data_IF_629931359913
#
_entry.id   IF_629931359913
#
_cell.length_a   1.000
_cell.length_b   1.000
_cell.length_c   1.000
_cell.angle_alpha   90.00
_cell.angle_beta   90.00
_cell.angle_gamma   90.00
#
_symmetry.space_group_name_H-M   'P 1'
#
loop_
_entity.id
_entity.type
_entity.pdbx_description
1 polymer ?
#
# COMPACT_ATOMS: atom_id res chain seq x y z
N UNK A 1 -3.11 -2.97 -8.87
CA UNK A 1 -3.79 -1.51 -8.43
C UNK A 1 -4.50 -1.61 -7.37
N UNK A 2 -6.03 -2.29 -7.28
CA UNK A 2 -6.98 -1.83 -6.71
C UNK A 2 -7.36 -3.11 -5.92
N UNK A 3 -6.76 -4.31 -6.15
CA UNK A 3 -7.10 -5.83 -5.43
C UNK A 3 -8.89 -5.94 -7.01
N UNK A 4 -8.75 -5.46 -7.80
CA UNK A 4 -9.96 -6.21 -8.85
C UNK A 4 -8.91 -6.93 -9.73
N UNK A 5 -9.89 -7.67 -10.71
CA UNK A 5 -9.91 -8.90 -11.31
C UNK A 5 -8.97 -8.66 -11.93
N UNK A 6 -7.93 -8.98 -12.46
CA UNK A 6 -6.71 -9.22 -13.41
C UNK A 6 -5.96 -10.22 -13.34
N UNK A 7 -5.49 -10.15 -15.00
CA UNK A 7 -4.77 -11.21 -16.14
C UNK A 7 -3.64 -11.16 -15.61
N UNK A 8 -3.34 -12.15 -14.90
CA UNK A 8 -1.75 -12.96 -14.34
C UNK A 8 -0.86 -13.60 -14.95
N UNK A 9 0.21 -13.41 -15.45
CA UNK A 9 1.13 -14.32 -16.15
C UNK A 9 2.59 -13.86 -16.02
N UNK A 10 3.66 -15.07 -15.74
CA UNK A 10 5.07 -14.75 -15.94
C UNK A 10 5.59 -14.70 -17.21
N UNK A 11 5.97 -13.90 -17.77
CA UNK A 11 7.32 -13.35 -18.44
C UNK A 11 8.11 -14.52 -19.56
N UNK A 12 8.44 -15.28 -18.80
CA UNK A 12 9.38 -16.35 -19.06
C UNK A 12 8.30 -17.31 -19.64
N UNK A 13 7.20 -17.81 -18.76
CA UNK A 13 6.09 -18.92 -19.61
C UNK A 13 4.63 -17.80 -19.70
N UNK A 14 4.88 -16.88 -20.75
CA UNK A 14 3.51 -16.30 -20.99
C UNK A 14 2.72 -17.54 -22.02
N UNK A 15 2.66 -18.35 -21.81
CA UNK A 15 1.45 -19.61 -22.25
C UNK A 15 1.18 -20.18 -21.52
N UNK A 16 1.78 -20.23 -20.25
CA UNK A 16 1.05 -21.30 -18.78
C UNK A 16 0.06 -20.19 -18.00
N UNK A 17 -0.89 -19.16 -18.50
CA UNK A 17 -1.54 -18.72 -18.10
C UNK A 17 -2.88 -20.06 -17.28
N UNK A 18 -2.58 -20.20 -15.37
CA UNK A 18 -3.91 -20.52 -14.89
C UNK A 18 -5.15 -20.32 -15.21
N UNK A 19 -5.70 -19.02 -14.87
CA UNK A 19 -6.53 -18.34 -15.29
C UNK A 19 -7.74 -19.02 -16.67
N UNK A 20 -6.74 -19.58 -17.58
CA UNK A 20 -7.43 -19.38 -18.90
C UNK A 20 -7.25 -20.81 -19.30
N UNK A 21 -6.76 -22.03 -18.59
CA UNK A 21 -6.98 -23.19 -18.30
C UNK A 21 -7.77 -23.98 -18.52
N UNK A 22 -9.11 -23.79 -18.50
CA UNK A 22 -10.33 -23.71 -18.99
C UNK A 22 -11.40 -22.94 -19.30
N UNK A 23 -12.51 -22.82 -19.95
CA UNK A 23 -13.44 -21.81 -19.98
C UNK A 23 -13.99 -21.17 -18.65
N UNK A 24 -14.77 -22.18 -18.01
CA UNK A 24 -15.30 -22.04 -17.02
C UNK A 24 -14.49 -21.25 -15.94
N UNK A 25 -13.17 -20.90 -15.70
CA UNK A 25 -12.41 -20.67 -15.05
C UNK A 25 -12.02 -19.23 -16.13
N UNK A 26 -11.97 -18.99 -17.01
CA UNK A 26 -11.77 -17.73 -17.62
C UNK A 26 -12.73 -16.89 -17.76
N UNK A 27 -14.19 -17.14 -17.75
CA UNK A 27 -15.16 -16.65 -17.17
C UNK A 27 -15.19 -16.15 -15.96
N UNK A 28 -14.63 -16.52 -14.73
CA UNK A 28 -14.59 -17.00 -13.55
C UNK A 28 -13.41 -15.55 -12.46
N UNK A 29 -12.71 -15.99 -13.54
CA UNK A 29 -11.23 -15.28 -13.22
C UNK A 29 -10.79 -13.81 -13.97
N UNK A 30 -11.45 -14.11 -15.14
CA UNK A 30 -10.35 -12.55 -15.95
C UNK A 30 -11.54 -11.67 -15.70
N UNK A 31 -10.73 -10.17 -16.14
CA UNK A 31 -11.43 -8.90 -16.33
C UNK A 31 -13.25 -8.82 -16.87
N UNK A 32 -13.63 -7.82 -15.65
CA UNK A 32 -15.00 -7.75 -16.15
C UNK A 32 -14.96 -6.07 -16.50
N UNK A 33 -14.19 -5.58 -15.56
CA UNK A 33 -14.38 -4.00 -16.21
C UNK A 33 -13.29 -3.50 -16.57
N UNK A 34 -13.10 -2.57 -17.47
CA UNK A 34 -11.64 -1.67 -17.55
C UNK A 34 -11.89 -0.21 -16.85
N UNK A 35 -10.22 0.14 -16.44
CA UNK A 35 -10.66 1.42 -15.92
C UNK A 35 -10.50 2.33 -17.69
N UNK A 36 -10.88 3.25 -17.64
CA UNK A 36 -10.99 4.50 -18.50
C UNK A 36 -10.71 5.97 -18.30
N UNK A 37 -10.22 6.92 -19.47
CA UNK A 37 -10.20 7.84 -18.67
C UNK A 37 -11.01 8.60 -19.60
N UNK A 38 -11.55 9.50 -19.21
CA UNK A 38 -12.95 10.55 -19.75
C UNK A 38 -11.94 11.22 -20.61
N UNK A 39 -11.40 11.51 -21.96
CA UNK A 39 -10.79 12.76 -22.78
C UNK A 39 -11.49 13.71 -22.91
N UNK A 40 -13.16 14.05 -22.43
CA UNK A 40 -13.90 14.83 -22.78
C UNK A 40 -13.26 16.02 -21.19
N UNK A 41 -13.15 17.21 -21.72
CA UNK A 41 -12.26 18.22 -21.16
C UNK A 41 -13.96 18.79 -19.80
N UNK A 42 -15.07 18.70 -20.31
CA UNK A 42 -16.13 19.38 -19.45
C UNK A 42 -16.38 18.17 -18.28
N UNK A 43 -15.67 17.29 -18.56
CA UNK A 43 -16.29 16.29 -17.47
C UNK A 43 -14.76 16.17 -16.79
N UNK A 44 -14.33 16.73 -16.82
CA UNK A 44 -13.34 16.59 -15.68
C UNK A 44 -13.07 17.37 -14.28
N UNK A 45 -13.08 17.07 -13.55
CA UNK A 45 -12.94 17.14 -11.97
C UNK A 45 -11.60 17.48 -11.34
N UNK A 46 -11.26 18.62 -11.33
CA UNK A 46 -10.03 18.95 -10.02
C UNK A 46 -10.06 18.58 -9.02
N UNK A 47 -9.37 17.39 -8.75
CA UNK A 47 -9.17 16.96 -7.39
C UNK A 47 -8.01 16.19 -6.34
N UNK A 48 -7.89 16.09 -5.26
CA UNK A 48 -6.91 15.52 -4.68
C UNK A 48 -7.25 14.03 -4.72
N UNK A 49 -8.34 13.58 -5.72
CA UNK A 49 -8.38 12.00 -5.54
C UNK A 49 -8.16 11.73 -6.66
N UNK A 50 -7.25 10.71 -7.05
CA UNK A 50 -6.28 10.20 -8.91
C UNK A 50 -7.28 9.30 -8.87
N UNK A 51 -8.37 8.61 -8.13
CA UNK A 51 -9.66 7.99 -8.87
C UNK A 51 -11.01 8.97 -9.74
N UNK A 52 -11.11 9.92 -9.30
CA UNK A 52 -11.91 10.63 -9.38
C UNK A 52 -12.61 10.83 -11.14
N UNK A 53 -11.27 10.93 -11.48
CA UNK A 53 -11.45 11.04 -13.09
C UNK A 53 -11.49 9.67 -13.72
N UNK A 54 -11.12 8.54 -13.12
CA UNK A 54 -11.37 7.42 -13.67
C UNK A 54 -12.41 7.11 -13.52
N UNK A 55 -13.06 5.99 -14.66
CA UNK A 55 -14.48 5.54 -15.19
C UNK A 55 -13.72 4.27 -15.15
N UNK A 56 -15.04 3.40 -14.75
CA UNK A 56 -14.93 1.86 -14.83
C UNK A 56 -15.96 1.44 -15.96
N UNK A 57 -15.65 0.71 -16.77
CA UNK A 57 -16.67 0.12 -18.29
C UNK A 57 -16.48 -1.09 -18.40
N UNK A 58 -17.09 -1.91 -18.42
CA UNK A 58 -17.71 -3.23 -18.10
C UNK A 58 -17.24 -3.42 -19.66
N UNK A 59 -16.88 -5.11 -19.65
CA UNK A 59 -15.85 -5.58 -21.12
C UNK A 59 -16.75 -5.35 -21.95
N UNK A 60 -18.44 -5.96 -21.65
CA UNK A 60 -19.60 -5.74 -22.82
C UNK A 60 -19.93 -4.75 -23.34
N UNK A 61 -19.60 -3.47 -22.55
CA UNK A 61 -19.78 -1.80 -22.83
C UNK A 61 -18.73 -1.49 -24.13
N UNK A 62 -17.44 -2.23 -24.32
CA UNK A 62 -16.40 -2.10 -25.32
C UNK A 62 -17.30 -1.79 -27.06
N UNK A 63 -16.75 -0.35 -27.70
CA UNK A 63 -17.31 -0.39 -28.80
C UNK A 63 -15.98 -0.64 -29.60
N UNK A 64 -15.06 0.09 -28.97
CA UNK A 64 -13.67 0.42 -29.57
C UNK A 64 -13.15 -0.99 -29.74
N UNK A 65 -13.44 -1.87 -31.06
CA UNK A 65 -13.17 -2.87 -32.00
C UNK A 65 -10.99 -2.89 -32.37
N UNK A 66 -10.37 -1.55 -32.15
CA UNK A 66 -9.36 -1.54 -32.45
C UNK A 66 -8.46 -2.33 -30.70
N UNK A 67 -8.79 -1.93 -29.83
CA UNK A 67 -8.51 -2.21 -28.52
C UNK A 67 -8.49 -3.74 -28.36
N UNK A 68 -10.33 -4.05 -28.12
CA UNK A 68 -10.37 -5.30 -28.23
C UNK A 68 -9.51 -6.27 -28.98
N UNK A 69 -9.05 -6.20 -30.20
CA UNK A 69 -8.29 -7.01 -30.74
C UNK A 69 -6.84 -7.51 -30.12
N UNK A 70 -6.27 -6.61 -29.66
CA UNK A 70 -5.29 -7.34 -28.97
C UNK A 70 -4.97 -7.95 -27.61
N UNK A 71 -6.46 -7.45 -26.94
CA UNK A 71 -6.53 -7.70 -25.73
C UNK A 71 -7.72 -9.22 -24.88
N UNK A 72 -8.44 -8.91 -26.37
CA UNK A 72 -9.80 -9.91 -25.94
C UNK A 72 -9.76 -11.04 -26.26
N UNK A 73 -10.61 -12.21 -26.48
CA UNK A 73 -11.44 -13.36 -27.17
C UNK A 73 -12.52 -13.97 -26.71
N UNK A 74 -13.30 -14.44 -27.60
CA UNK A 74 -14.53 -14.56 -27.75
C UNK A 74 -14.93 -16.33 -26.97
N UNK A 75 -15.74 -16.01 -26.13
CA UNK A 75 -16.29 -17.30 -25.64
C UNK A 75 -17.45 -18.18 -26.41
N UNK A 76 -17.49 -19.13 -26.83
CA UNK A 76 -18.11 -20.28 -27.67
C UNK A 76 -19.00 -20.64 -26.40
N UNK A 77 -20.44 -19.94 -26.41
CA UNK A 77 -21.24 -21.05 -25.03
C UNK A 77 -21.83 -21.92 -25.72
N UNK A 78 -21.70 -22.63 -27.02
CA UNK A 78 -22.52 -23.80 -27.86
C UNK A 78 -21.48 -24.56 -27.60
N UNK A 79 -20.16 -24.07 -27.90
CA UNK A 79 -18.98 -25.33 -28.15
C UNK A 79 -18.18 -25.25 -26.79
N UNK A 80 -18.74 -24.37 -26.01
CA UNK A 80 -17.66 -24.40 -24.54
C UNK A 80 -16.39 -23.93 -24.54
N UNK A 81 -15.45 -23.30 -25.53
CA UNK A 81 -14.31 -23.15 -26.20
C UNK A 81 -13.57 -21.68 -25.79
N UNK A 82 -12.69 -21.27 -26.27
CA UNK A 82 -12.26 -19.54 -26.23
C UNK A 82 -11.79 -19.76 -27.52
N UNK A 83 -12.40 -18.72 -28.76
CA UNK A 83 -12.24 -18.73 -29.77
C UNK A 83 -10.96 -16.88 -29.15
N UNK A 84 -9.61 -17.24 -29.86
CA UNK A 84 -8.40 -16.25 -29.94
C UNK A 84 -9.32 -14.95 -30.78
N UNK A 85 -9.28 -13.68 -30.39
CA UNK A 85 -9.10 -12.51 -31.04
C UNK A 85 -10.95 -12.13 -30.81
N UNK A 86 -11.74 -11.30 -31.89
CA UNK A 86 -13.01 -10.69 -31.08
C UNK A 86 -14.02 -11.22 -32.64
N UNK A 87 -13.72 -11.77 -33.37
CA UNK A 87 -14.50 -12.31 -34.21
C UNK A 87 -15.37 -13.43 -34.09
N UNK A 88 -16.56 -13.47 -34.97
CA UNK A 88 -17.89 -14.57 -34.14
C UNK A 88 -18.38 -13.90 -32.91
N UNK A 89 -19.39 -15.31 -33.26
CA UNK A 89 -20.81 -14.94 -31.71
C UNK A 89 -19.73 -15.03 -30.50
N UNK A 90 -20.77 -14.56 -29.26
CA UNK A 90 -19.88 -15.10 -27.96
C UNK A 90 -19.66 -13.82 -27.14
N UNK A 91 -19.50 -14.45 -25.67
CA UNK A 91 -18.98 -13.34 -24.98
C UNK A 91 -17.48 -12.88 -25.13
N UNK A 92 -17.58 -11.47 -25.14
CA UNK A 92 -16.07 -11.40 -24.70
C UNK A 92 -15.31 -11.57 -23.51
N UNK A 93 -14.04 -11.87 -23.36
CA UNK A 93 -13.55 -12.42 -22.30
C UNK A 93 -11.98 -11.73 -22.58
N UNK A 94 -11.45 -11.06 -21.95
CA UNK A 94 -10.22 -10.56 -21.35
C UNK A 94 -8.86 -11.62 -21.44
N UNK A 95 -8.00 -11.96 -22.62
CA UNK A 95 -7.20 -13.36 -22.42
C UNK A 95 -5.40 -12.89 -22.37
N UNK A 96 -5.36 -11.42 -23.54
CA UNK A 96 -4.39 -11.08 -24.27
C UNK A 96 -3.54 -12.24 -25.46
N UNK A 97 -4.06 -12.83 -25.52
CA UNK A 97 -3.93 -14.23 -26.80
C UNK A 97 -3.49 -13.70 -27.65
N UNK A 98 -3.33 -12.63 -28.28
CA UNK A 98 -3.28 -11.94 -29.48
C UNK A 98 -1.18 -11.82 -29.29
N UNK A 99 -1.06 -11.28 -27.53
CA UNK A 99 -0.17 -10.52 -27.19
C UNK A 99 0.94 -11.59 -26.85
N UNK A 100 0.30 -12.56 -26.04
CA UNK A 100 0.96 -13.45 -24.95
C UNK A 100 1.31 -14.69 -25.57
N UNK A 101 0.35 -14.91 -26.50
CA UNK A 101 0.49 -16.44 -27.74
C UNK A 101 1.16 -16.67 -28.84
N UNK A 102 0.54 -15.30 -29.25
CA UNK A 102 0.35 -14.85 -31.34
C UNK A 102 1.22 -13.94 -31.52
N UNK A 103 2.29 -13.39 -30.60
CA UNK A 103 3.48 -12.42 -30.49
C UNK A 103 3.05 -11.48 -31.47
N UNK A 104 2.04 -10.88 -31.40
CA UNK A 104 1.52 -9.66 -32.40
C UNK A 104 2.67 -8.40 -31.54
N UNK A 105 3.02 -8.81 -30.44
CA UNK A 105 3.42 -7.50 -30.01
C UNK A 105 4.56 -8.14 -28.67
N UNK A 106 5.95 -8.01 -28.65
CA UNK A 106 6.67 -8.67 -27.75
C UNK A 106 6.78 -8.45 -26.44
N UNK A 107 5.92 -8.29 -25.64
CA UNK A 107 5.86 -7.50 -24.43
C UNK A 107 6.46 -8.88 -23.20
N UNK A 108 6.33 -10.18 -23.65
CA UNK A 108 6.93 -11.02 -22.48
C UNK A 108 8.34 -11.06 -22.63
N UNK A 109 9.13 -10.94 -23.88
CA UNK A 109 10.28 -10.12 -24.20
C UNK A 109 10.98 -8.85 -23.15
N UNK A 110 10.13 -8.18 -23.56
CA UNK A 110 10.74 -7.05 -23.31
C UNK A 110 10.63 -7.00 -21.70
N UNK A 111 9.68 -7.37 -21.19
CA UNK A 111 9.48 -7.45 -19.68
C UNK A 111 10.68 -8.05 -19.29
N UNK A 112 10.90 -9.18 -19.56
CA UNK A 112 11.85 -10.62 -19.29
C UNK A 112 13.57 -9.61 -19.40
N UNK A 113 13.47 -9.28 -20.13
CA UNK A 113 14.88 -8.19 -20.39
C UNK A 113 14.29 -6.84 -19.26
N UNK A 114 13.98 -6.35 -19.47
CA UNK A 114 13.96 -4.77 -18.15
C UNK A 114 14.13 -5.44 -17.18
N UNK A 115 13.04 -6.70 -16.56
CA UNK A 115 12.78 -7.32 -15.15
C UNK A 115 14.79 -7.57 -14.48
N UNK A 116 15.25 -8.77 -15.70
CA UNK A 116 16.54 -8.86 -15.23
C UNK A 116 17.98 -7.62 -15.37
N UNK A 117 17.37 -7.06 -15.73
CA UNK A 117 18.32 -5.73 -15.96
C UNK A 117 17.92 -5.02 -15.30
N UNK A 118 16.70 -4.41 -14.65
CA UNK A 118 17.10 -3.49 -13.47
C UNK A 118 16.80 -4.32 -12.03
N UNK A 119 17.01 -5.75 -12.09
CA UNK A 119 16.92 -6.67 -11.11
C UNK A 119 18.56 -6.40 -10.36
N UNK A 120 19.02 -6.57 -11.67
CA UNK A 120 21.12 -6.65 -11.68
C UNK A 120 21.24 -5.14 -11.13
N UNK A 121 21.17 -4.45 -11.88
CA UNK A 121 21.12 -2.79 -10.97
C UNK A 121 20.87 -2.50 -10.23
N UNK A 122 19.94 -3.05 -9.45
CA UNK A 122 19.52 -2.56 -7.86
C UNK A 122 19.86 -3.33 -6.76
N UNK A 123 20.20 -4.69 -7.83
CA UNK A 123 20.83 -5.69 -6.46
C UNK A 123 19.75 -6.42 -5.51
N UNK A 124 18.54 -5.99 -5.68
CA UNK A 124 17.12 -6.46 -5.30
C UNK A 124 15.81 -6.76 -6.41
N UNK A 125 14.99 -7.39 -6.08
CA UNK A 125 13.95 -7.93 -7.36
C UNK A 125 13.35 -6.99 -7.54
N UNK A 126 12.86 -5.93 -8.37
CA UNK A 126 12.35 -4.93 -8.77
C UNK A 126 10.51 -5.09 -9.20
N UNK A 127 10.12 -4.21 -9.08
CA UNK A 127 8.54 -4.03 -9.80
C UNK A 127 9.05 -2.85 -10.73
N UNK A 128 8.10 -3.46 -11.87
CA UNK A 128 7.88 -1.70 -12.93
C UNK A 128 6.68 -1.42 -13.44
N UNK A 129 6.36 -0.40 -13.65
CA UNK A 129 5.48 0.07 -13.81
C UNK A 129 5.19 0.52 -15.60
N UNK A 130 4.50 -0.30 -16.92
CA UNK A 130 4.56 0.24 -18.27
C UNK A 130 3.27 0.47 -18.43
N UNK A 131 3.09 1.05 -19.81
CA UNK A 131 2.31 1.39 -20.53
C UNK A 131 2.32 0.82 -22.38
N UNK A 132 1.50 0.28 -23.18
CA UNK A 132 2.01 0.30 -24.34
C UNK A 132 1.03 0.37 -25.37
N UNK A 133 1.19 1.07 -26.44
CA UNK A 133 0.57 1.60 -27.34
C UNK A 133 1.01 0.55 -28.74
N UNK A 134 -0.32 -0.33 -28.83
CA UNK A 134 0.03 -0.84 -29.71
C UNK A 134 -1.00 -0.82 -31.22
N UNK A 135 -1.86 0.47 -31.33
CA UNK A 135 -2.41 1.28 -32.17
C UNK A 135 -1.99 2.14 -32.40
N UNK A 136 -1.09 1.74 -33.85
CA UNK A 136 -0.27 3.27 -34.35
C UNK A 136 -0.53 3.06 -35.65
N UNK A 137 -0.34 4.15 -36.64
CA UNK A 137 -0.06 4.12 -37.87
C UNK A 137 0.64 3.09 -38.64
N UNK A 138 0.19 2.78 -40.23
CA UNK A 138 0.50 1.42 -40.82
C UNK A 138 1.94 1.76 -40.70
N UNK A 139 2.75 0.68 -40.75
CA UNK A 139 4.42 0.99 -40.57
C UNK A 139 4.54 1.66 -39.57
N UNK A 140 4.44 2.11 -38.64
CA UNK A 140 4.78 2.64 -37.38
C UNK A 140 4.73 1.67 -36.12
N UNK A 141 6.13 1.15 -35.39
CA UNK A 141 6.36 0.56 -34.25
C UNK A 141 5.24 0.81 -33.51
N UNK A 142 4.98 -0.40 -32.71
CA UNK A 142 4.36 -0.36 -31.68
C UNK A 142 5.41 0.72 -30.43
N UNK A 143 4.51 1.43 -29.41
CA UNK A 143 5.49 2.05 -28.47
C UNK A 143 4.98 1.10 -27.24
N UNK A 144 6.37 0.83 -26.16
CA UNK A 144 6.35 0.54 -25.11
C UNK A 144 6.77 1.49 -23.88
N UNK A 145 6.58 2.14 -23.16
CA UNK A 145 7.04 3.28 -22.11
C UNK A 145 7.25 2.59 -20.92
N UNK A 146 8.00 2.77 -20.43
CA UNK A 146 8.02 2.32 -19.18
C UNK A 146 8.12 3.39 -17.92
N UNK A 147 7.50 3.59 -17.30
CA UNK A 147 6.59 4.42 -16.32
C UNK A 147 7.89 4.51 -15.54
N UNK A 148 7.83 3.41 -14.15
CA UNK A 148 8.20 3.48 -13.08
C UNK A 148 8.96 2.06 -13.01
N UNK A 149 10.26 2.13 -11.96
CA UNK A 149 10.83 0.52 -11.52
C UNK A 149 11.18 0.87 -10.16
N UNK A 150 10.99 0.44 -9.15
CA UNK A 150 11.28 0.00 -7.81
C UNK A 150 11.87 -1.03 -7.32
N UNK A 151 12.73 -0.84 -6.76
CA UNK A 151 12.82 -2.20 -5.88
C UNK A 151 12.19 -2.99 -5.30
N UNK A 152 11.65 -4.06 -5.21
CA UNK A 152 11.23 -4.72 -3.91
C UNK A 152 12.22 -4.86 -3.39
N UNK A 153 11.71 -4.21 -1.76
CA UNK A 153 12.29 -4.56 -0.50
C UNK A 153 12.20 -5.94 -0.52
N UNK A 154 13.50 -6.78 -0.44
CA UNK A 154 13.07 -7.86 0.29
C UNK A 154 13.28 -7.65 1.87
N UNK A 155 12.26 -8.24 2.46
CA UNK A 155 12.26 -8.19 4.01
C UNK A 155 13.72 -9.43 3.60
N UNK A 156 14.85 -8.76 4.47
CA UNK A 156 15.96 -9.48 4.95
C UNK A 156 15.53 -10.19 6.17
N UNK A 157 15.00 -11.39 5.88
CA UNK A 157 14.54 -12.88 6.66
C UNK A 157 15.51 -13.01 7.56
N UNK A 158 16.94 -12.63 7.39
CA UNK A 158 17.91 -13.68 7.99
C UNK A 158 17.82 -12.69 9.93
N UNK A 159 17.44 -11.57 9.98
CA UNK A 159 17.26 -11.25 11.70
C UNK A 159 16.20 -12.17 12.08
N UNK A 160 16.59 -12.86 12.91
CA UNK A 160 15.70 -13.78 13.76
C UNK A 160 15.80 -12.48 14.74
N UNK A 161 14.67 -11.66 14.76
CA UNK A 161 14.69 -10.92 16.09
C UNK A 161 13.55 -11.15 17.18
N UNK A 162 14.41 -11.92 18.40
CA UNK A 162 14.03 -11.77 19.25
C UNK A 162 13.14 -11.00 20.39
N UNK A 163 11.76 -11.13 19.60
CA UNK A 163 10.87 -10.48 20.56
C UNK A 163 9.77 -10.81 21.72
N UNK A 164 10.32 -12.44 21.57
CA UNK A 164 10.11 -13.51 22.79
C UNK A 164 10.52 -12.76 24.03
N UNK A 165 9.74 -12.48 25.01
CA UNK A 165 10.28 -12.28 26.08
C UNK A 165 10.28 -10.95 26.79
N UNK A 166 10.24 -10.02 25.79
CA UNK A 166 10.05 -8.84 26.09
C UNK A 166 9.19 -8.20 26.70
N UNK A 167 9.58 -7.63 28.04
CA UNK A 167 8.64 -7.15 29.43
C UNK A 167 7.89 -5.67 29.06
N UNK A 168 6.93 -5.76 29.76
CA UNK A 168 5.61 -4.11 29.45
C UNK A 168 6.88 -3.19 29.79
N UNK A 169 7.45 -3.31 31.07
CA UNK A 169 8.36 -2.75 31.97
C UNK A 169 9.10 -1.66 30.82
N UNK A 170 9.97 -2.11 30.01
CA UNK A 170 11.01 -1.66 28.97
C UNK A 170 10.23 -1.21 28.14
N UNK A 171 8.78 -1.16 27.65
CA UNK A 171 8.35 -0.99 26.38
C UNK A 171 7.18 0.53 26.61
N UNK A 172 7.30 0.59 25.23
CA UNK A 172 6.21 1.52 25.08
C UNK A 172 5.11 1.19 24.64
N UNK A 173 5.44 0.19 23.83
CA UNK A 173 4.06 0.20 22.82
C UNK A 173 4.59 -1.72 22.65
N UNK A 174 3.87 -2.66 22.65
CA UNK A 174 3.64 -4.17 22.28
C UNK A 174 2.34 -4.26 21.47
N UNK A 175 2.47 -4.94 20.54
CA UNK A 175 1.50 -5.02 19.32
C UNK A 175 1.68 -6.94 19.38
N UNK A 176 0.42 -7.11 19.35
CA UNK A 176 0.51 -8.48 19.28
C UNK A 176 -0.24 -8.70 17.47
N UNK A 177 -0.30 -7.83 16.65
CA UNK A 177 -0.93 -7.53 15.22
C UNK A 177 -0.29 -5.99 14.56
N UNK A 178 1.35 -6.67 13.99
CA UNK A 178 2.17 -5.99 13.49
C UNK A 178 2.31 -6.23 12.36
N UNK A 179 2.45 -5.17 11.65
CA UNK A 179 3.17 -5.32 9.84
C UNK A 179 4.20 -4.43 9.54
N UNK A 180 5.06 -5.28 8.99
CA UNK A 180 6.43 -4.65 8.58
C UNK A 180 7.74 -6.02 9.17
N UNK A 181 8.67 -5.70 8.99
CA UNK A 181 9.75 -6.41 9.68
C UNK A 181 11.10 -5.88 9.85
N UNK A 182 11.56 -6.49 10.57
CA UNK A 182 13.43 -6.18 10.69
C UNK A 182 13.35 -4.68 12.02
N UNK A 183 14.34 -4.40 12.56
CA UNK A 183 14.47 -3.08 13.05
C UNK A 183 14.88 -2.11 12.58
N UNK A 184 13.66 -1.31 12.97
CA UNK A 184 13.96 0.86 13.07
C UNK A 184 14.81 1.42 13.91
N UNK A 185 15.77 2.06 13.37
CA UNK A 185 16.65 3.01 14.20
C UNK A 185 17.05 4.74 14.04
N UNK A 186 17.06 5.27 14.55
CA UNK A 186 17.35 6.66 14.35
C UNK A 186 16.04 8.00 14.50
N UNK A 187 14.61 6.98 15.23
CA UNK A 187 13.63 7.64 15.35
C UNK A 187 13.82 7.99 16.79
N UNK A 188 13.93 9.48 16.83
CA UNK A 188 13.99 9.73 18.10
C UNK A 188 12.51 10.65 18.66
N UNK A 189 11.52 10.91 17.84
CA UNK A 189 9.78 11.77 18.03
C UNK A 189 9.48 10.59 17.84
N UNK A 190 8.22 10.59 18.88
CA UNK A 190 7.31 10.29 19.21
C UNK A 190 6.34 11.25 19.03
N UNK A 191 5.28 11.47 18.03
CA UNK A 191 3.49 12.05 18.01
C UNK A 191 2.27 11.54 18.26
N UNK A 192 1.79 11.87 19.29
CA UNK A 192 0.42 10.66 19.74
C UNK A 192 -0.57 12.05 20.26
N UNK A 193 -1.80 11.46 19.65
CA UNK A 193 -2.78 11.91 19.94
C UNK A 193 -3.19 11.48 21.25
N UNK A 194 -3.94 12.50 22.40
CA UNK A 194 -4.13 12.32 23.26
C UNK A 194 -5.08 11.73 23.38
N UNK A 195 -5.09 10.33 24.48
CA UNK A 195 -7.01 9.77 24.24
C UNK A 195 -7.63 10.60 25.23
N UNK A 196 -7.45 11.07 26.00
CA UNK A 196 -8.25 12.42 27.15
C UNK A 196 -9.48 12.98 26.60
N UNK A 197 -8.63 13.93 25.50
CA UNK A 197 -9.36 14.91 24.63
C UNK A 197 -9.47 14.35 23.18
N UNK A 198 -9.74 13.40 22.99
CA UNK A 198 -10.23 12.38 21.89
C UNK A 198 -11.50 12.33 21.63
N UNK A 199 -11.90 13.49 20.62
CA UNK A 199 -13.54 13.00 20.05
C UNK A 199 -13.57 12.91 18.68
N UNK A 200 -14.41 12.19 17.83
CA UNK A 200 -14.76 11.79 16.56
C UNK A 200 -14.87 13.10 15.72
N UNK A 201 -15.43 13.98 16.21
CA UNK A 201 -16.15 15.29 15.68
C UNK A 201 -15.04 15.84 15.41
N UNK A 202 -13.62 16.30 16.14
CA UNK A 202 -12.26 17.07 15.91
C UNK A 202 -11.34 16.50 15.19
N UNK A 203 -11.70 15.07 14.22
CA UNK A 203 -10.85 14.73 13.15
C UNK A 203 -10.41 15.20 12.39
N UNK A 204 -11.06 16.20 11.70
CA UNK A 204 -10.51 17.15 10.77
C UNK A 204 -9.95 18.41 11.43
N UNK A 205 -9.83 19.00 12.46
CA UNK A 205 -8.67 19.26 13.12
C UNK A 205 -7.69 19.09 13.40
N UNK A 206 -7.46 17.67 13.87
CA UNK A 206 -6.39 16.54 14.07
C UNK A 206 -5.49 16.55 12.69
N UNK A 207 -6.04 16.29 11.77
CA UNK A 207 -5.19 16.05 10.20
C UNK A 207 -4.44 17.17 10.10
N UNK A 208 -5.39 19.02 9.97
CA UNK A 208 -4.33 19.95 9.64
C UNK A 208 -3.57 20.09 10.91
N UNK A 209 -3.60 19.79 12.00
CA UNK A 209 -2.71 19.84 13.06
C UNK A 209 -1.36 18.51 12.86
N UNK A 210 -1.86 18.27 12.01
CA UNK A 210 -0.76 16.42 11.72
C UNK A 210 0.20 17.29 10.51
N UNK A 211 -0.78 17.66 9.65
CA UNK A 211 -0.20 18.25 8.16
C UNK A 211 1.21 19.52 8.63
N UNK A 212 0.98 20.15 9.53
CA UNK A 212 1.90 21.34 9.98
C UNK A 212 2.74 20.72 10.86
N UNK A 213 3.02 19.92 11.40
CA UNK A 213 4.07 18.88 12.01
C UNK A 213 4.53 17.67 11.02
N UNK A 214 4.25 17.57 10.24
CA UNK A 214 5.04 16.78 9.25
C UNK A 214 5.51 17.78 7.99
N UNK A 215 4.91 18.71 7.90
CA UNK A 215 5.62 19.83 6.94
C UNK A 215 7.12 19.98 7.82
N UNK A 216 7.74 20.05 9.16
CA UNK A 216 8.40 20.45 9.78
C UNK A 216 9.19 19.40 10.38
N UNK A 217 8.48 17.88 9.55
CA UNK A 217 9.74 17.20 9.57
C UNK A 217 9.99 17.21 8.03
N UNK A 218 9.23 17.11 7.68
CA UNK A 218 10.22 17.36 5.92
C UNK A 218 11.19 18.16 6.25
N UNK A 219 11.16 19.56 6.37
CA UNK A 219 11.86 20.33 6.39
C UNK A 219 13.11 20.37 7.45
N UNK A 220 13.02 19.40 8.47
CA UNK A 220 14.24 19.24 8.85
C UNK A 220 15.01 17.81 8.32
N UNK A 221 14.19 17.08 7.58
CA UNK A 221 14.75 15.86 7.11
C UNK A 221 15.05 14.50 8.30
N UNK A 222 13.88 15.29 8.89
CA UNK A 222 13.82 14.15 10.37
C UNK A 222 12.40 12.83 10.13
N UNK A 223 12.18 12.09 10.67
CA UNK A 223 11.33 11.01 10.42
C UNK A 223 10.66 11.02 12.56
N UNK A 224 9.32 10.44 12.29
CA UNK A 224 8.53 9.92 13.65
C UNK A 224 7.86 8.88 13.64
N UNK A 225 7.77 8.30 14.76
CA UNK A 225 6.75 7.40 15.76
C UNK A 225 5.83 7.97 15.27
N UNK A 226 4.14 7.34 15.07
CA UNK A 226 2.90 8.54 15.17
C UNK A 226 2.14 7.28 15.81
N UNK A 227 1.20 7.38 16.56
CA UNK A 227 0.18 7.09 17.87
C UNK A 227 -1.06 7.64 17.61
N UNK A 228 -2.10 6.74 17.36
CA UNK A 228 -3.80 7.46 17.72
C UNK A 228 -4.64 6.63 17.47
N UNK A 229 -5.76 7.05 17.91
CA UNK A 229 -6.98 6.40 18.29
C UNK A 229 -8.01 6.07 16.60
N UNK A 230 -8.12 4.89 16.57
CA UNK A 230 -9.15 4.50 15.33
C UNK A 230 -8.17 4.21 14.11
N UNK A 231 -9.03 4.26 12.57
CA UNK A 231 -8.77 4.00 11.62
C UNK A 231 -7.81 5.33 10.76
N UNK A 232 -6.92 4.96 10.43
CA UNK A 232 -5.99 6.17 9.67
C UNK A 232 -6.36 5.68 8.19
N UNK A 233 -6.68 7.11 7.35
CA UNK A 233 -6.86 6.84 6.14
C UNK A 233 -8.57 6.81 5.62
N UNK A 234 -9.40 6.48 6.78
CA UNK A 234 -11.05 6.94 6.58
C UNK A 234 -11.30 7.72 5.94
N UNK A 235 -12.09 7.30 4.96
CA UNK A 235 -13.38 8.35 4.25
C UNK A 235 -14.33 9.00 5.45
N UNK A 236 -14.80 7.69 6.05
CA UNK A 236 -15.54 8.36 7.61
C UNK A 236 -14.93 8.94 8.44
N UNK A 237 -15.27 10.03 8.78
CA UNK A 237 -14.33 10.92 9.66
C UNK A 237 -14.89 10.31 11.35
N UNK A 238 -16.16 9.61 11.01
CA UNK A 238 -17.02 9.07 12.17
C UNK A 238 -16.06 7.76 12.65
N UNK A 239 -15.90 6.98 11.93
CA UNK A 239 -14.81 5.97 11.97
C UNK A 239 -13.29 5.73 11.98
N UNK A 240 -12.66 7.24 11.14
CA UNK A 240 -11.88 7.25 11.32
C UNK A 240 -10.93 8.12 11.26
N UNK A 241 -10.03 8.76 11.40
CA UNK A 241 -9.22 10.01 11.26
C UNK A 241 -8.45 10.06 9.69
N UNK A 242 -9.41 10.78 8.96
CA UNK A 242 -9.27 10.96 7.61
C UNK A 242 -7.63 11.35 6.80
N UNK A 243 -6.98 11.11 7.12
CA UNK A 243 -5.36 11.92 7.13
C UNK A 243 -5.18 11.01 5.53
N UNK A 244 -4.21 11.53 4.66
CA UNK A 244 -3.97 11.22 3.32
C UNK A 244 -2.27 11.46 3.59
N UNK A 245 -1.88 10.56 2.98
CA UNK A 245 -0.25 9.71 3.12
C UNK A 245 0.64 11.45 2.95
N UNK A 246 0.09 12.52 2.28
CA UNK A 246 1.25 13.68 2.32
C UNK A 246 0.86 14.56 3.73
N UNK A 247 -0.18 14.13 4.74
CA UNK A 247 -0.15 14.51 6.02
C UNK A 247 0.39 14.52 6.89
N UNK A 248 1.24 12.77 7.20
CA UNK A 248 2.19 11.80 7.51
C UNK A 248 3.13 11.64 7.00
N UNK A 249 3.80 11.87 5.93
CA UNK A 249 4.57 11.46 5.03
C UNK A 249 5.86 10.65 5.62
N UNK A 250 6.05 11.71 6.52
CA UNK A 250 7.78 11.57 7.52
C UNK A 250 7.19 10.63 8.44
N UNK A 251 5.98 9.92 8.64
CA UNK A 251 6.16 8.82 9.65
C UNK A 251 6.79 7.29 8.98
N UNK A 252 7.47 6.57 10.03
CA UNK A 252 8.34 5.41 9.81
C UNK A 252 7.76 4.64 10.51
N UNK A 253 6.23 4.85 11.38
CA UNK A 253 6.00 3.99 12.42
C UNK A 253 5.04 4.63 12.89
N UNK A 254 3.44 3.73 12.32
CA UNK A 254 2.38 3.61 12.40
C UNK A 254 1.72 3.11 13.63
N UNK A 255 1.14 3.82 14.59
CA UNK A 255 0.01 3.06 15.34
C UNK A 255 -1.22 3.11 15.87
N UNK A 256 -2.02 2.28 15.18
CA UNK A 256 -3.59 2.77 15.53
C UNK A 256 -3.97 2.06 17.12
N UNK A 257 -4.67 3.00 17.85
CA UNK A 257 -4.69 2.17 18.91
C UNK A 257 -6.23 2.41 18.90
N UNK A 258 -7.06 1.06 19.88
CA UNK A 258 -9.03 1.04 19.55
C UNK A 258 -8.50 2.01 21.17
N UNK A 259 -10.35 2.47 20.89
CA UNK A 259 -10.66 2.68 21.81
C UNK A 259 -12.31 2.64 22.57
N UNK A 260 -12.95 2.11 23.65
CA UNK A 260 -13.70 1.33 24.27
C UNK A 260 -14.92 2.04 23.24
N UNK A 261 -15.34 2.53 22.42
CA UNK A 261 -16.45 3.08 21.67
C UNK A 261 -15.97 3.11 20.20
N UNK A 262 -14.78 3.33 19.72
CA UNK A 262 -14.01 3.36 18.46
C UNK A 262 -13.12 1.70 18.13
N UNK A 263 -13.79 1.28 17.45
CA UNK A 263 -13.43 -0.36 16.73
C UNK A 263 -12.56 -0.21 15.48
N UNK A 264 -11.54 -0.48 15.57
CA UNK A 264 -10.91 -0.73 14.20
C UNK A 264 -11.07 -1.82 13.50
N UNK A 265 -11.68 -1.85 12.65
CA UNK A 265 -11.38 -2.95 11.30
C UNK A 265 -10.74 -2.34 10.17
N UNK A 266 -9.46 -3.40 10.25
CA UNK A 266 -8.61 -3.41 9.08
C UNK A 266 -8.53 -3.03 8.33
N UNK A 267 -8.38 -1.23 8.09
CA UNK A 267 -8.20 -0.67 6.49
C UNK A 267 -7.12 -1.69 5.28
N UNK A 268 -7.41 -2.09 4.37
CA UNK A 268 -7.39 -2.95 2.99
C UNK A 268 -7.53 -1.52 2.14
N UNK A 269 -7.21 -0.33 2.62
CA UNK A 269 -7.48 0.85 1.65
C UNK A 269 -6.25 1.20 0.65
N UNK A 270 -6.45 0.96 -0.97
CA UNK A 270 -5.50 0.09 -1.32
C UNK A 270 -4.21 0.95 -1.91
N UNK A 271 -4.70 2.64 -1.85
CA UNK A 271 -3.06 3.44 -1.84
C UNK A 271 -2.25 3.88 -0.48
N UNK A 272 -3.09 3.79 0.50
CA UNK A 272 -2.61 3.96 1.53
C UNK A 272 -1.48 3.26 2.25
N UNK A 273 -2.50 2.06 1.92
CA UNK A 273 -1.94 0.74 2.15
C UNK A 273 -0.46 0.29 1.51
N UNK A 274 -0.36 0.63 -0.07
CA UNK A 274 0.60 0.42 -0.96
C UNK A 274 2.01 1.21 -0.37
N UNK A 275 1.43 2.63 0.09
CA UNK A 275 2.93 3.49 0.26
C UNK A 275 3.28 3.11 1.71
N UNK A 276 2.51 1.94 2.70
CA UNK A 276 3.08 1.84 4.08
C UNK A 276 3.97 0.84 4.02
N UNK A 277 3.49 0.00 2.64
CA UNK A 277 4.45 -1.27 2.33
C UNK A 277 5.26 -0.37 1.63
N UNK A 278 5.30 0.27 0.90
CA UNK A 278 6.83 0.37 -0.55
C UNK A 278 7.59 1.60 0.59
N UNK A 279 6.89 2.59 1.22
CA UNK A 279 7.79 3.11 2.42
C UNK A 279 8.50 2.30 3.30
N UNK A 280 8.30 0.99 3.92
CA UNK A 280 8.86 0.37 4.63
C UNK A 280 8.30 0.92 6.23
N UNK A 281 7.25 1.74 5.95
CA UNK A 281 6.62 2.00 7.72
C UNK A 281 5.72 0.85 8.44
N UNK A 282 6.57 0.86 9.72
CA UNK A 282 5.80 -0.33 10.15
C UNK A 282 4.79 -0.11 10.80
N UNK A 283 3.86 -0.85 10.91
CA UNK A 283 1.65 -0.51 11.37
C UNK A 283 1.89 -1.24 11.97
N UNK A 284 1.00 -1.12 13.11
CA UNK A 284 1.04 -1.41 14.53
C UNK A 284 -0.46 -1.60 14.83
N UNK A 285 -1.04 -2.65 15.47
CA UNK A 285 -2.52 -2.02 15.64
C UNK A 285 -2.53 -2.86 17.27
N UNK A 286 -3.02 -1.76 18.21
CA UNK A 286 -3.25 -2.42 19.56
C UNK A 286 -4.67 -1.83 20.17
N UNK A 287 -5.08 -2.63 21.18
CA UNK A 287 -6.44 -2.43 21.76
C UNK A 287 -6.26 -2.21 23.63
N UNK A 288 -5.81 -1.99 23.96
CA UNK A 288 -5.33 -1.50 25.11
C UNK A 288 -6.44 -2.45 26.37
N UNK A 289 -8.08 -1.82 25.55
CA UNK A 289 -9.22 -1.72 26.89
C UNK A 289 -9.40 -3.42 26.32
N UNK A 290 -8.99 -3.63 25.67
CA UNK A 290 -9.35 -5.61 25.44
C UNK A 290 -7.90 -6.57 25.90
N UNK A 291 -6.74 -5.96 26.52
CA UNK A 291 -5.73 -6.36 26.43
C UNK A 291 -5.04 -6.70 25.67
N UNK A 292 -5.59 -6.24 24.16
CA UNK A 292 -4.93 -6.43 23.24
C UNK A 292 -3.47 -5.96 22.94
N UNK A 293 -2.35 -6.20 22.78
CA UNK A 293 -1.25 -5.23 23.27
C UNK A 293 -0.84 -4.52 24.46
N UNK A 294 0.07 -3.37 24.35
CA UNK A 294 0.60 -2.83 25.34
C UNK A 294 0.78 -1.42 25.54
N UNK A 295 0.40 -0.29 25.32
CA UNK A 295 0.24 1.02 25.42
C UNK A 295 1.04 1.90 26.48
N UNK A 296 2.59 2.43 27.15
CA UNK A 296 2.41 3.06 28.28
C UNK A 296 2.13 4.47 27.80
N UNK A 297 1.33 5.32 27.96
CA UNK A 297 0.86 6.32 27.60
C UNK A 297 1.30 7.12 29.19
N UNK A 298 1.35 6.99 30.37
CA UNK A 298 1.78 7.13 31.64
C UNK A 298 3.54 7.61 31.41
N UNK A 299 4.24 7.00 30.67
CA UNK A 299 5.72 6.89 30.56
C UNK A 299 5.44 8.10 29.57
N UNK A 300 5.15 8.34 28.77
CA UNK A 300 5.25 9.60 27.79
C UNK A 300 4.63 10.56 28.44
N UNK A 301 3.97 10.41 29.30
CA UNK A 301 3.66 11.69 29.93
C UNK A 301 4.34 12.37 30.49
N UNK A 302 5.75 11.57 31.18
CA UNK A 302 6.61 12.51 31.95
C UNK A 302 7.57 12.94 31.46
N UNK A 303 7.49 12.80 29.91
CA UNK A 303 8.78 13.62 29.07
C UNK A 303 8.20 14.85 28.90
N UNK A 304 8.88 16.02 28.96
CA UNK A 304 8.99 17.43 28.09
C UNK A 304 8.48 17.06 27.13
N UNK A 305 7.63 17.90 26.41
CA UNK A 305 6.82 18.05 25.41
C UNK A 305 7.45 19.55 24.14
N UNK A 306 7.88 19.18 22.71
CA UNK A 306 8.70 19.81 22.03
C UNK A 306 7.42 20.60 21.69
N UNK A 307 5.65 19.95 21.73
CA UNK A 307 4.75 20.71 20.99
C UNK A 307 3.54 19.87 21.53
N UNK A 308 2.81 21.03 21.98
CA UNK A 308 1.50 20.03 22.93
C UNK A 308 0.45 21.52 22.77
N UNK A 309 -0.44 20.36 22.41
CA UNK A 309 -2.15 20.85 22.32
C UNK A 309 -3.24 20.54 23.08
N UNK A 310 -4.48 20.80 22.42
CA UNK A 310 -5.05 19.85 23.24
C UNK A 310 -5.70 18.85 22.43
N UNK A 311 -5.04 18.32 21.38
CA UNK A 311 -5.24 17.06 20.99
C UNK A 311 -4.09 16.44 20.50
N UNK A 312 -2.53 16.57 20.18
CA UNK A 312 -1.99 16.10 20.10
C UNK A 312 -0.87 16.50 21.17
N UNK A 313 0.06 15.39 21.06
CA UNK A 313 1.52 15.33 21.62
C UNK A 313 2.85 15.09 21.06
N UNK A 314 3.67 16.23 21.18
CA UNK A 314 5.10 15.33 20.60
C UNK A 314 6.41 15.78 21.42
N UNK A 315 7.01 14.53 21.61
CA UNK A 315 7.91 14.42 22.55
C UNK A 315 9.30 14.30 21.42
N UNK A 316 10.33 14.43 22.11
CA UNK A 316 11.09 14.30 21.52
C UNK A 316 12.60 13.63 22.79
N UNK A 317 13.29 12.32 22.24
CA UNK A 317 14.21 11.79 22.88
C UNK A 317 15.77 12.26 22.62
N UNK A 318 16.19 11.97 23.42
CA UNK A 318 18.08 12.41 23.62
C UNK A 318 18.67 10.93 22.40
N UNK A 319 17.99 10.10 22.98
CA UNK A 319 18.65 8.67 22.52
C UNK A 319 17.24 8.48 21.55
N UNK A 320 18.17 8.01 20.21
CA UNK A 320 17.09 7.07 19.17
C UNK A 320 16.47 5.60 20.05
N UNK A 321 14.86 5.91 19.85
CA UNK A 321 14.26 4.32 20.36
C UNK A 321 14.32 2.97 19.00
N UNK A 322 14.46 2.10 19.98
CA UNK A 322 14.72 0.82 19.09
C UNK A 322 13.36 0.24 18.87
N UNK A 323 12.91 0.22 17.41
CA UNK A 323 11.65 -0.90 17.02
C UNK A 323 12.02 -1.70 16.43
N UNK A 324 11.06 -2.83 16.76
CA UNK A 324 11.25 -4.07 16.40
C UNK A 324 10.46 -4.80 16.28
N UNK A 325 9.85 -5.33 14.80
CA UNK A 325 8.62 -6.02 14.08
C UNK A 325 9.50 -6.98 13.12
N UNK A 326 8.60 -7.93 13.90
CA UNK A 326 8.78 -9.63 13.74
C UNK A 326 7.41 -9.91 13.02
N UNK A 327 7.51 -9.79 11.64
CA UNK A 327 6.01 -10.40 10.32
C UNK A 327 5.84 -11.51 10.16
N UNK A 328 6.26 -12.56 10.89
CA UNK A 328 6.29 -13.73 10.67
C UNK A 328 5.60 -14.24 11.95
N UNK A 329 5.04 -13.82 13.22
CA UNK A 329 4.23 -13.71 13.93
C UNK A 329 3.56 -12.39 14.31
N UNK A 330 3.71 -11.18 13.81
CA UNK A 330 2.62 -10.51 13.47
C UNK A 330 2.84 -10.00 15.03
N UNK A 331 3.36 -9.76 15.27
CA UNK A 331 4.65 -8.24 16.71
C UNK A 331 5.39 -7.42 16.35
N UNK A 332 5.19 -6.64 17.05
CA UNK A 332 5.70 -5.36 17.09
C UNK A 332 6.54 -4.23 18.16
N UNK A 333 7.01 -4.10 18.69
CA UNK A 333 7.73 -3.35 19.84
C UNK A 333 8.50 -1.91 19.60
N UNK A 334 8.06 -1.45 20.67
CA UNK A 334 8.89 -0.24 20.91
C UNK A 334 9.35 -0.22 22.16
N UNK A 335 10.55 -0.01 22.55
CA UNK A 335 11.21 0.17 23.44
C UNK A 335 11.32 2.07 24.04
N UNK A 336 11.72 1.67 25.55
CA UNK A 336 11.84 2.76 26.11
C UNK A 336 13.26 2.74 26.29
N UNK A 337 13.81 4.63 25.67
CA UNK A 337 15.17 4.65 25.25
C UNK A 337 16.02 3.85 26.53
N UNK A 338 17.08 3.51 26.45
CA UNK A 338 17.93 2.98 27.55
C UNK A 338 18.68 4.58 28.43
N UNK A 339 18.47 4.87 29.31
CA UNK A 339 19.39 5.91 30.18
C UNK A 339 20.19 5.62 30.46
N UNK A 340 21.15 6.44 30.00
CA UNK A 340 22.63 6.96 30.14
C UNK A 340 23.12 6.16 31.59
N UNK A 341 22.21 6.65 32.65
CA UNK A 341 22.02 6.69 34.05
C UNK A 341 21.75 5.44 34.90
N UNK A 342 22.92 4.11 34.72
CA UNK A 342 22.77 3.32 35.42
C UNK A 342 24.20 2.66 36.19
N UNK A 343 25.58 2.85 35.28
CA UNK A 343 26.85 2.00 35.47
C UNK A 343 28.11 2.90 35.98
N UNK A 344 27.71 3.98 36.57
CA UNK A 344 28.81 4.81 37.13
C UNK A 344 28.45 5.28 38.55
N UNK A 345 28.61 4.19 39.36
CA UNK A 345 28.90 4.24 40.94
C UNK A 345 29.84 3.22 41.12
#
# INVERSE_FOLDING_TARGET
MDGGQSLRFSPKYPKKILQLNNPGNALKETQKEIYALDLNMGSFVPSVDDGINITKIPVKEITNESCLRFAASKYDHQNNIIRPGITGTGKTIITFDNVLKHKVFPLPEILETLMDVGMKEMGNPIEIEFAANLEMPVGMPKIFNFLQIRPIVDNDQSQIINIDNILNSDSIIISESALGNGMLKGLQDIIYIRPESFKAANNEKIVSILDNLNNKFVKSARNYILIGPGRWGSTDPWLGIPIKWQHISQARVIVESGLPNYRIDPSQGTHFFQNITSFRVGYFTINPFINDGFYDIDFLRTYGSVYEDEYLRHIHFESPLKVMIDGRIHKGVILKPEDKNENDS
#
